data_IF_585540066396
#
_entry.id   IF_585540066396
#
_cell.length_a   1.000
_cell.length_b   1.000
_cell.length_c   1.000
_cell.angle_alpha   90.00
_cell.angle_beta   90.00
_cell.angle_gamma   90.00
#
_symmetry.space_group_name_H-M   'P 1'
#
loop_
_entity.id
_entity.type
_entity.pdbx_description
1 polymer ?
#
# COMPACT_ATOMS: atom_id res chain seq x y z
N UNK A 1 27.31 18.59 13.84
CA UNK A 1 25.91 18.26 13.52
C UNK A 1 26.13 16.85 12.98
N UNK A 2 25.78 15.64 13.05
CA UNK A 2 25.86 14.56 12.45
C UNK A 2 24.47 14.93 10.78
N UNK A 3 25.08 14.82 10.23
CA UNK A 3 24.04 14.91 9.01
C UNK A 3 23.13 13.69 9.09
N UNK A 4 22.30 14.09 9.74
CA UNK A 4 21.42 12.56 9.70
C UNK A 4 20.33 12.37 8.21
N UNK A 5 20.97 11.40 7.16
CA UNK A 5 20.74 10.82 6.04
C UNK A 5 19.10 10.69 5.99
N UNK A 6 18.59 10.19 7.34
CA UNK A 6 17.13 10.13 7.02
C UNK A 6 16.45 11.30 8.02
N UNK A 7 14.55 11.27 7.86
CA UNK A 7 14.07 11.94 8.40
C UNK A 7 13.54 11.63 9.68
N UNK A 8 13.46 12.29 11.03
CA UNK A 8 12.76 11.55 12.04
C UNK A 8 11.41 11.17 11.73
N UNK A 9 10.62 9.79 12.40
CA UNK A 9 9.27 9.38 12.37
C UNK A 9 8.16 10.20 12.69
N UNK A 10 8.61 11.18 13.76
CA UNK A 10 7.73 11.94 14.07
C UNK A 10 7.67 13.02 12.76
N UNK A 11 8.52 13.33 11.96
CA UNK A 11 8.22 14.46 10.77
C UNK A 11 7.41 13.65 9.35
N UNK A 12 8.12 11.98 9.33
CA UNK A 12 6.79 11.40 8.61
C UNK A 12 5.62 11.42 8.96
N UNK A 13 5.33 11.43 10.38
CA UNK A 13 3.80 10.64 10.82
C UNK A 13 3.14 11.98 10.33
N UNK A 14 3.79 13.94 10.83
CA UNK A 14 3.07 14.51 10.27
C UNK A 14 3.01 14.93 8.72
N UNK A 15 3.86 14.60 7.94
CA UNK A 15 3.77 14.60 6.65
C UNK A 15 2.60 13.55 6.26
N UNK A 16 2.16 12.40 6.28
CA UNK A 16 1.87 11.75 6.65
C UNK A 16 -0.05 11.99 7.28
N UNK A 17 0.28 12.63 8.32
CA UNK A 17 -1.11 13.61 8.60
C UNK A 17 -1.70 14.49 7.50
N UNK A 18 -1.39 15.53 6.96
CA UNK A 18 -1.16 15.98 5.77
C UNK A 18 -1.54 15.52 4.52
N UNK A 19 -1.45 14.08 4.46
CA UNK A 19 -1.26 13.76 3.04
C UNK A 19 -0.40 13.97 2.43
N UNK A 20 0.49 13.96 2.74
CA UNK A 20 1.70 13.95 1.91
C UNK A 20 2.23 12.95 1.38
N UNK A 21 3.78 12.16 0.59
CA UNK A 21 3.87 11.26 0.59
C UNK A 21 5.54 11.38 0.85
N UNK A 22 5.78 10.34 1.23
CA UNK A 22 7.08 9.92 1.85
C UNK A 22 8.03 9.07 0.95
N UNK A 23 8.93 8.55 1.33
CA UNK A 23 9.71 7.69 0.94
C UNK A 23 10.21 6.70 2.39
N UNK A 24 9.44 5.75 2.13
CA UNK A 24 10.60 4.25 3.35
C UNK A 24 11.54 3.84 2.53
N UNK A 25 12.64 3.75 3.32
CA UNK A 25 13.82 2.78 3.03
C UNK A 25 13.78 1.57 3.75
N UNK A 26 14.32 0.51 3.68
CA UNK A 26 14.48 -0.54 4.06
C UNK A 26 16.38 -0.51 4.38
N UNK A 27 16.69 -1.67 5.20
CA UNK A 27 17.99 -2.20 5.86
C UNK A 27 19.15 -2.47 4.25
N UNK A 28 20.15 -1.96 4.22
CA UNK A 28 21.10 -2.46 3.35
C UNK A 28 21.39 -3.58 2.76
N UNK A 29 20.94 -4.37 4.27
CA UNK A 29 21.58 -5.94 3.88
C UNK A 29 20.33 -6.92 3.64
N UNK A 30 18.81 -5.91 3.48
CA UNK A 30 17.79 -6.50 3.24
C UNK A 30 17.24 -6.55 1.43
N UNK A 31 16.38 -5.22 1.20
CA UNK A 31 16.65 -5.55 0.11
C UNK A 31 17.25 -4.06 -0.62
N UNK A 32 17.79 -3.19 0.11
CA UNK A 32 18.10 -1.26 -0.30
C UNK A 32 17.54 -1.03 -1.22
N UNK A 33 15.69 -1.13 -0.66
CA UNK A 33 15.27 -0.08 -1.41
C UNK A 33 14.55 0.80 -0.91
N UNK A 34 13.79 1.48 -2.05
CA UNK A 34 12.89 2.66 -1.46
C UNK A 34 11.66 2.76 -2.14
N UNK A 35 10.85 2.97 -1.31
CA UNK A 35 9.49 2.94 -1.82
C UNK A 35 8.64 4.22 -1.41
N UNK A 36 8.25 4.56 -2.45
CA UNK A 36 7.50 5.90 -2.53
C UNK A 36 5.83 5.47 -1.85
N UNK A 37 5.74 5.74 -0.72
CA UNK A 37 4.45 5.79 0.04
C UNK A 37 3.76 6.94 0.44
N UNK A 38 1.62 6.78 0.58
CA UNK A 38 1.35 7.65 1.06
C UNK A 38 -0.07 7.30 1.44
N UNK A 39 -0.62 7.64 2.59
CA UNK A 39 -2.16 6.63 3.32
C UNK A 39 -3.25 6.92 2.21
N UNK A 40 -4.35 5.74 2.19
CA UNK A 40 -5.36 5.25 0.84
C UNK A 40 -5.79 6.51 1.16
N UNK A 41 -6.00 6.97 2.66
CA UNK A 41 -7.17 8.01 2.57
C UNK A 41 -6.81 9.62 1.55
N UNK A 42 -5.60 9.55 1.22
CA UNK A 42 -5.30 11.02 0.81
C UNK A 42 -5.49 10.22 -1.06
N UNK A 43 -6.17 9.37 -1.50
CA UNK A 43 -5.36 8.72 -2.52
C UNK A 43 -6.40 9.72 -3.79
N UNK A 44 -5.53 9.76 -5.09
CA UNK A 44 -6.09 10.53 -5.51
C UNK A 44 -4.87 10.72 -7.44
N UNK A 45 -5.43 10.68 -8.45
CA UNK A 45 -5.21 10.00 -9.87
C UNK A 45 -3.58 10.60 -9.66
N UNK A 46 -3.52 12.03 -8.87
CA UNK A 46 -2.52 12.68 -9.52
C UNK A 46 -1.09 12.23 -8.62
N UNK A 47 -1.41 11.71 -7.56
CA UNK A 47 -0.29 10.98 -7.13
C UNK A 47 -0.20 9.52 -7.35
N UNK A 48 -1.08 9.10 -7.87
CA UNK A 48 -0.78 7.57 -8.69
C UNK A 48 -0.09 7.68 -9.62
N UNK A 49 -0.65 9.09 -10.45
CA UNK A 49 0.20 9.16 -12.01
C UNK A 49 1.57 9.17 -11.46
N UNK A 50 1.82 10.22 -10.35
CA UNK A 50 3.31 10.60 -9.54
C UNK A 50 3.73 9.21 -9.69
N UNK A 51 3.38 8.43 -8.93
CA UNK A 51 3.94 7.15 -8.44
C UNK A 51 4.59 5.97 -9.56
N UNK A 52 3.84 5.91 -10.52
CA UNK A 52 4.03 5.48 -12.08
C UNK A 52 4.82 6.75 -12.79
N UNK A 53 4.68 7.41 -12.73
CA UNK A 53 6.21 8.24 -13.40
C UNK A 53 7.30 8.33 -12.88
N UNK A 54 7.35 8.65 -11.83
CA UNK A 54 8.67 8.98 -10.91
C UNK A 54 9.36 7.63 -9.98
N UNK A 55 8.44 7.28 -9.99
CA UNK A 55 8.37 5.33 -9.01
C UNK A 55 9.00 4.15 -9.64
N UNK A 56 7.90 4.17 -11.12
CA UNK A 56 8.28 3.02 -11.91
C UNK A 56 8.39 1.91 -12.00
N UNK A 57 7.96 1.87 -10.81
CA UNK A 57 7.68 0.38 -9.47
C UNK A 57 6.14 -0.08 -9.56
N UNK A 58 5.64 -1.07 -9.35
CA UNK A 58 4.53 -1.47 -9.30
C UNK A 58 3.35 -0.76 -7.88
N UNK A 59 2.60 -0.41 -8.46
CA UNK A 59 1.81 -0.20 -7.21
C UNK A 59 1.02 -0.93 -7.04
N UNK A 60 1.11 -1.07 -5.36
CA UNK A 60 0.66 -1.54 -4.54
C UNK A 60 -0.17 -1.26 -3.35
N UNK A 61 -1.03 -2.06 -3.17
CA UNK A 61 -2.31 -1.40 -1.82
C UNK A 61 -1.98 -2.42 -0.55
N UNK A 62 -1.13 -1.75 0.80
CA UNK A 62 -1.24 -2.37 1.59
C UNK A 62 -2.21 -2.47 2.57
N UNK A 63 -2.75 -3.64 3.20
CA UNK A 63 -4.20 -3.75 3.68
C UNK A 63 -3.53 -4.90 4.92
N UNK A 64 -4.66 -4.76 6.02
CA UNK A 64 -4.65 -5.82 7.34
C UNK A 64 -5.27 -6.85 6.75
N UNK A 65 -5.39 -8.16 7.61
CA UNK A 65 -5.71 -8.96 7.30
C UNK A 65 -7.28 -9.22 7.30
N UNK A 66 -7.92 -8.30 8.06
CA UNK A 66 -9.12 -7.86 8.22
C UNK A 66 -9.55 -7.16 6.82
N UNK A 67 -8.99 -6.76 6.44
CA UNK A 67 -9.77 -5.49 5.01
C UNK A 67 -9.20 -7.07 4.10
N UNK A 68 -8.34 -7.47 4.10
CA UNK A 68 -8.58 -8.99 3.22
C UNK A 68 -9.51 -9.69 3.37
N UNK A 69 -10.58 -10.31 4.31
CA UNK A 69 -10.95 -11.19 4.74
C UNK A 69 -12.33 -10.57 4.54
N UNK A 70 -12.76 -9.27 4.35
CA UNK A 70 -13.64 -8.48 3.82
C UNK A 70 -14.08 -8.43 2.27
N UNK A 71 -13.10 -8.14 1.41
CA UNK A 71 -12.46 -8.12 0.36
C UNK A 71 -12.60 -9.80 -0.19
N UNK A 72 -12.97 -10.62 0.53
CA UNK A 72 -12.28 -12.30 -0.12
C UNK A 72 -11.43 -12.26 -0.96
N UNK A 73 -9.92 -11.93 -0.69
CA UNK A 73 -8.85 -11.77 -1.27
C UNK A 73 -7.93 -12.96 -0.86
N UNK A 74 -7.76 -14.11 -1.67
CA UNK A 74 -6.79 -14.74 -1.55
C UNK A 74 -5.37 -14.53 -1.96
N UNK A 75 -4.38 -15.54 -1.28
CA UNK A 75 -3.04 -15.09 -1.63
C UNK A 75 -3.07 -15.63 -3.10
N UNK A 76 -1.85 -14.40 -4.18
CA UNK A 76 -1.67 -14.75 -5.47
C UNK A 76 -0.92 -15.85 -6.05
N UNK A 77 -0.55 -16.82 -5.02
CA UNK A 77 -0.08 -18.15 -4.57
C UNK A 77 -0.16 -19.09 -3.63
N UNK A 78 -0.57 -20.55 -3.33
CA UNK A 78 -0.79 -21.45 -2.54
C UNK A 78 0.89 -21.37 -1.97
N UNK A 79 2.03 -21.54 -2.28
CA UNK A 79 3.22 -21.37 -2.39
C UNK A 79 4.13 -20.20 -2.52
N UNK A 80 4.42 -19.49 -1.66
CA UNK A 80 5.31 -18.36 -1.77
C UNK A 80 6.53 -18.50 -1.79
N UNK A 81 7.28 -18.67 -2.81
CA UNK A 81 8.64 -19.09 -3.20
C UNK A 81 9.55 -17.57 -3.19
N UNK A 82 8.71 -16.65 -2.94
CA UNK A 82 10.04 -15.71 -3.09
C UNK A 82 10.69 -15.16 -2.11
N UNK A 83 11.74 -14.49 -2.10
CA UNK A 83 12.97 -14.31 -1.15
C UNK A 83 12.16 -13.56 -0.09
N UNK A 84 11.81 -12.61 0.34
CA UNK A 84 11.25 -11.66 1.43
C UNK A 84 9.58 -12.43 1.48
N UNK A 85 8.92 -12.94 1.09
CA UNK A 85 7.78 -13.77 0.95
C UNK A 85 6.44 -12.76 1.23
N UNK A 86 6.47 -11.83 0.55
CA UNK A 86 5.97 -10.73 0.22
C UNK A 86 4.50 -11.28 0.40
N UNK A 87 3.40 -11.15 1.02
CA UNK A 87 2.18 -11.54 1.08
C UNK A 87 1.21 -10.75 0.08
N UNK A 88 2.03 -11.26 -1.19
CA UNK A 88 0.51 -10.90 -2.51
C UNK A 88 -0.48 -11.36 -2.44
N UNK A 89 -1.87 -10.98 -2.80
CA UNK A 89 -2.77 -11.10 -3.19
C UNK A 89 -3.26 -11.32 -4.62
N UNK A 90 -4.24 -11.59 -4.99
CA UNK A 90 -4.72 -11.48 -6.24
C UNK A 90 -4.68 -10.04 -6.63
N UNK A 91 -4.53 -9.64 -8.15
CA UNK A 91 -4.65 -8.45 -8.13
C UNK A 91 -5.88 -8.24 -8.50
N UNK A 92 -6.53 -6.46 -8.72
CA UNK A 92 -7.67 -6.10 -8.10
C UNK A 92 -8.46 -4.98 -9.20
N UNK A 93 -9.75 -5.03 -9.25
CA UNK A 93 -10.28 -3.47 -9.90
C UNK A 93 -11.55 -2.95 -9.12
N UNK A 94 -12.01 -1.94 -9.16
CA UNK A 94 -12.99 -1.39 -8.57
C UNK A 94 -14.28 -1.92 -9.76
N UNK A 95 -15.38 -2.57 -9.18
CA UNK A 95 -16.37 -3.55 -10.20
C UNK A 95 -17.08 -1.95 -11.01
N UNK A 96 -17.05 -0.92 -10.89
CA UNK A 96 -17.82 0.10 -11.17
C UNK A 96 -16.94 1.65 -11.12
N UNK A 97 -16.99 2.36 -12.33
CA UNK A 97 -16.75 3.54 -12.40
C UNK A 97 -14.95 3.40 -13.00
N UNK A 98 -14.85 2.57 -13.62
CA UNK A 98 -13.71 2.52 -13.98
C UNK A 98 -13.93 2.78 -15.61
N UNK A 99 -12.89 2.78 -16.49
CA UNK A 99 -12.74 2.32 -18.32
C UNK A 99 -11.96 0.94 -17.87
N UNK A 100 -10.81 1.09 -18.75
CA UNK A 100 -9.79 -0.49 -18.15
C UNK A 100 -8.82 -0.88 -17.49
N UNK A 101 -9.24 0.62 -16.17
CA UNK A 101 -8.71 0.10 -14.95
C UNK A 101 -6.93 0.66 -14.54
N UNK A 102 -6.08 0.64 -15.85
CA UNK A 102 -4.77 0.71 -15.87
C UNK A 102 -4.42 2.48 -15.73
N UNK A 103 -5.53 3.13 -15.95
CA UNK A 103 -5.17 4.34 -15.73
C UNK A 103 -4.99 4.68 -14.28
N UNK A 104 -4.19 5.88 -14.06
CA UNK A 104 -4.30 6.74 -12.60
C UNK A 104 -5.38 6.91 -12.11
N UNK A 105 -6.42 7.63 -13.01
CA UNK A 105 -7.98 7.51 -12.66
C UNK A 105 -8.56 6.46 -11.95
N UNK A 106 -8.36 5.46 -13.04
CA UNK A 106 -9.02 4.04 -12.31
C UNK A 106 -8.69 3.31 -11.22
N UNK A 107 -7.10 3.12 -11.19
CA UNK A 107 -6.42 3.08 -9.99
C UNK A 107 -6.52 3.36 -8.48
N UNK A 108 -6.78 4.62 -8.69
CA UNK A 108 -7.25 5.49 -7.47
C UNK A 108 -8.23 5.11 -7.48
N UNK A 109 -9.58 5.15 -7.86
CA UNK A 109 -10.75 4.96 -7.80
C UNK A 109 -10.93 3.17 -7.00
N UNK A 110 -10.10 2.40 -7.74
CA UNK A 110 -9.70 0.98 -6.84
C UNK A 110 -9.50 0.92 -5.48
N UNK A 111 -8.16 1.66 -5.32
CA UNK A 111 -7.68 1.92 -4.15
C UNK A 111 -8.90 3.08 -3.06
N UNK A 112 -9.46 3.76 -3.96
CA UNK A 112 -10.56 4.22 -2.76
C UNK A 112 -11.79 3.57 -2.51
N UNK A 113 -12.26 2.47 -3.12
CA UNK A 113 -13.42 1.22 -3.31
C UNK A 113 -12.74 0.33 -2.23
N UNK A 114 -12.02 -0.27 -2.71
CA UNK A 114 -10.72 -1.47 -1.92
C UNK A 114 -10.73 -0.97 -0.41
N UNK A 115 -10.61 0.50 0.35
CA UNK A 115 -10.43 0.80 1.01
C UNK A 115 -11.74 1.55 1.81
N UNK A 116 -12.96 1.13 1.52
CA UNK A 116 -14.14 1.89 2.09
C UNK A 116 -14.38 0.70 3.35
N UNK A 117 -14.99 1.12 4.54
CA UNK A 117 -15.46 0.90 5.67
C UNK A 117 -16.29 -0.26 5.54
N UNK A 118 -17.08 -0.09 5.04
CA UNK A 118 -18.44 -1.01 4.26
C UNK A 118 -18.18 -2.02 3.02
N UNK A 119 -17.20 -1.90 2.13
CA UNK A 119 -16.87 -2.38 1.32
C UNK A 119 -16.72 -3.82 1.50
N UNK A 120 -17.65 -4.60 0.42
CA UNK A 120 -17.96 -5.83 -0.29
C UNK A 120 -17.33 -6.70 -1.06
N UNK A 121 -16.62 -8.24 -0.96
CA UNK A 121 -16.50 -8.35 -2.24
C UNK A 121 -16.94 -8.17 -3.41
N UNK A 122 -18.01 -8.30 -3.54
CA UNK A 122 -18.84 -7.88 -4.71
C UNK A 122 -18.30 -6.09 -5.39
N UNK A 123 -17.97 -5.54 -4.68
CA UNK A 123 -17.32 -4.39 -4.76
C UNK A 123 -15.94 -3.83 -5.82
N UNK A 124 -15.32 -5.09 -6.11
CA UNK A 124 -14.63 -5.50 -6.41
C UNK A 124 -14.38 -6.54 -7.69
N UNK A 125 -13.42 -6.79 -8.57
CA UNK A 125 -13.32 -7.86 -9.66
C UNK A 125 -11.54 -8.17 -9.29
N UNK A 126 -11.41 -8.96 -10.48
CA UNK A 126 -10.11 -9.78 -10.22
C UNK A 126 -10.07 -10.61 -11.72
N UNK A 127 -8.83 -10.30 -12.19
CA UNK A 127 -7.97 -9.97 -12.03
C UNK A 127 -7.85 -8.44 -12.39
N UNK A 128 -7.03 -7.49 -12.02
CA UNK A 128 -6.95 -6.03 -11.92
C UNK A 128 -5.64 -5.78 -12.65
N UNK A 129 -5.43 -4.16 -11.72
CA UNK A 129 -4.18 -3.33 -12.02
C UNK A 129 -3.44 -2.40 -10.72
N UNK A 130 -4.24 -3.19 -9.54
CA UNK A 130 -3.59 -2.87 -8.37
C UNK A 130 -3.82 -4.18 -7.47
N UNK A 131 -2.42 -4.03 -7.03
CA UNK A 131 -1.89 -4.72 -5.97
C UNK A 131 -1.73 -5.25 -4.76
N UNK A 132 -2.92 -6.00 -4.09
CA UNK A 132 -2.78 -5.80 -2.68
C UNK A 132 -1.83 -6.57 -1.92
N UNK A 133 -0.88 -6.25 -0.78
CA UNK A 133 -0.02 -6.63 -0.14
C UNK A 133 -0.70 -6.82 1.58
N UNK A 134 -0.86 -8.15 2.41
CA UNK A 134 -1.37 -8.24 3.16
C UNK A 134 -0.13 -7.98 4.53
N UNK A 135 -0.22 -7.11 5.13
CA UNK A 135 0.54 -6.91 6.37
C UNK A 135 0.75 -7.70 7.17
N UNK A 136 1.72 -8.42 7.63
CA UNK A 136 2.02 -9.39 9.24
C UNK A 136 1.14 -8.49 10.42
N UNK A 137 0.17 -9.17 11.24
CA UNK A 137 -0.31 -8.99 12.82
C UNK A 137 0.95 -8.40 13.09
N UNK A 138 1.01 -7.34 14.09
CA UNK A 138 2.22 -6.87 14.78
C UNK A 138 3.04 -6.00 13.83
N UNK A 139 2.50 -5.69 12.79
CA UNK A 139 3.29 -4.83 12.36
C UNK A 139 5.04 -4.87 12.21
N UNK A 140 5.94 -3.51 12.65
CA UNK A 140 7.14 -3.80 11.98
C UNK A 140 8.20 -4.26 13.14
N UNK A 141 7.02 -4.62 14.18
CA UNK A 141 7.96 -5.19 15.18
C UNK A 141 8.07 -7.27 15.10
N UNK A 142 6.89 -7.78 14.21
CA UNK A 142 7.38 -9.08 13.72
C UNK A 142 7.83 -9.16 12.39
N UNK A 143 7.78 -7.79 11.63
CA UNK A 143 8.39 -8.05 10.34
C UNK A 143 8.67 -6.62 9.76
N UNK A 144 10.25 -6.57 9.83
CA UNK A 144 10.68 -5.15 9.22
C UNK A 144 10.49 -4.63 7.70
N UNK A 145 9.35 -4.72 7.00
CA UNK A 145 9.12 -4.63 5.49
C UNK A 145 8.25 -3.41 5.12
N UNK A 146 8.41 -2.77 4.09
CA UNK A 146 7.95 -1.49 4.10
C UNK A 146 6.67 -2.04 4.32
N UNK A 147 5.69 -2.93 3.90
CA UNK A 147 4.29 -3.00 3.95
C UNK A 147 3.49 -3.10 5.59
N UNK A 148 4.89 -3.63 6.28
CA UNK A 148 4.35 -3.34 7.94
C UNK A 148 4.81 -1.88 8.24
N UNK A 149 5.54 -1.27 8.09
CA UNK A 149 5.79 -0.06 8.33
C UNK A 149 4.64 1.45 7.68
N UNK A 150 4.42 1.05 6.61
CA UNK A 150 3.26 1.76 5.52
C UNK A 150 1.76 1.75 6.57
N UNK A 151 1.78 0.38 6.95
CA UNK A 151 0.78 0.27 7.90
C UNK A 151 0.57 0.92 9.10
N UNK A 152 1.92 0.68 9.71
CA UNK A 152 1.83 1.15 10.80
C UNK A 152 1.80 2.92 11.25
N UNK A 153 2.70 3.54 10.16
CA UNK A 153 2.63 4.98 10.03
C UNK A 153 0.98 5.27 9.68
N UNK A 154 0.56 4.79 8.81
CA UNK A 154 -0.89 5.13 8.56
C UNK A 154 -1.39 5.02 10.04
N UNK A 155 -1.74 4.24 10.67
CA UNK A 155 -2.27 4.09 12.44
C UNK A 155 -1.77 5.30 13.03
N UNK A 156 -0.07 5.56 13.18
CA UNK A 156 0.40 6.61 14.25
C UNK A 156 0.09 7.51 13.23
N UNK A 157 -0.64 7.73 12.26
CA UNK A 157 -1.04 9.17 11.37
C UNK A 157 -2.59 9.37 12.16
N UNK A 158 -3.69 8.81 12.76
CA UNK A 158 -4.54 8.13 12.87
C UNK A 158 -5.24 8.15 11.86
N UNK A 159 -4.94 7.80 10.57
CA UNK A 159 -5.44 7.14 9.32
C UNK A 159 -6.12 5.87 9.40
N UNK A 160 -6.71 5.10 8.22
CA UNK A 160 -7.09 3.97 7.79
C UNK A 160 -5.56 2.90 7.92
N UNK A 161 -5.66 1.67 8.22
CA UNK A 161 -3.81 1.06 8.20
C UNK A 161 -4.17 0.30 7.11
N UNK A 162 -4.16 1.10 5.91
CA UNK A 162 -3.73 1.07 4.28
C UNK A 162 -3.00 2.24 3.72
#
# INVERSE_FOLDING_TARGET
>A
MKNNKYSSIDKIISISKKGGMYILVDDENRENEGDLVFCTADVNSKKINFMAKYGRGLICLTINSQQAKKLGLNYMTPSNESKNQTAFTVSIEAKKGITTGISAKDRARTIKVATKLNVKKKDIVSPGHVFPIISREGGVLVRAGHTEASVDIARLSKKKPS
#
